data_IF_797714401585
#
_entry.id   IF_797714401585
#
_cell.length_a   1.000
_cell.length_b   1.000
_cell.length_c   1.000
_cell.angle_alpha   90.00
_cell.angle_beta   90.00
_cell.angle_gamma   90.00
#
_symmetry.space_group_name_H-M   'P 1'
#
loop_
_entity.id
_entity.type
_entity.pdbx_description
1 polymer ?
#
# COMPACT_ATOMS: atom_id res chain seq x y z
N UNK A 1 7.30 24.18 25.63
CA UNK A 1 7.96 24.25 24.12
C UNK A 1 6.80 23.73 23.98
N UNK A 2 6.79 24.37 22.67
CA UNK A 2 5.79 23.21 21.77
C UNK A 2 6.15 22.33 20.97
N UNK A 3 5.49 21.26 19.76
CA UNK A 3 6.11 20.41 19.17
C UNK A 3 7.00 21.03 18.12
N UNK A 4 6.77 22.07 17.77
CA UNK A 4 7.79 22.38 16.50
C UNK A 4 9.14 22.97 17.06
N UNK A 5 8.95 23.50 18.29
CA UNK A 5 10.27 24.05 18.86
C UNK A 5 11.16 22.72 19.76
N UNK A 6 10.51 22.08 20.01
CA UNK A 6 10.99 20.35 20.18
C UNK A 6 11.50 19.62 19.41
N UNK A 7 10.81 19.56 18.37
CA UNK A 7 11.50 18.91 16.83
C UNK A 7 12.83 19.25 16.06
N UNK A 8 12.61 20.87 16.23
CA UNK A 8 13.58 21.79 15.78
C UNK A 8 15.28 21.39 16.72
N UNK A 9 14.84 21.36 17.92
CA UNK A 9 15.61 21.71 18.50
C UNK A 9 16.18 20.09 18.91
N UNK A 10 16.03 19.09 18.84
CA UNK A 10 16.25 17.66 18.63
C UNK A 10 16.37 17.23 17.28
N UNK A 11 16.10 18.15 16.25
CA UNK A 11 16.30 17.25 14.68
C UNK A 11 17.56 16.72 14.44
N UNK A 12 19.10 16.90 14.78
CA UNK A 12 19.99 16.03 14.46
C UNK A 12 20.19 14.40 15.26
N UNK A 13 19.37 14.58 16.37
CA UNK A 13 19.17 13.56 17.04
C UNK A 13 17.98 12.36 16.45
N UNK A 14 17.26 13.03 16.14
CA UNK A 14 16.28 12.54 15.11
C UNK A 14 16.73 11.76 13.62
N UNK A 15 17.05 12.60 12.55
CA UNK A 15 18.04 12.38 11.77
C UNK A 15 18.92 11.03 12.23
N UNK A 16 19.57 11.17 13.00
CA UNK A 16 20.81 10.08 13.40
C UNK A 16 20.18 9.05 13.54
N UNK A 17 18.73 9.19 14.53
CA UNK A 17 18.26 7.64 14.30
C UNK A 17 17.16 7.16 13.16
N UNK A 18 17.32 8.06 12.45
CA UNK A 18 16.79 7.62 10.93
C UNK A 18 18.33 6.48 10.58
N UNK A 19 19.05 8.01 10.37
CA UNK A 19 20.63 7.18 9.37
C UNK A 19 20.52 5.72 10.09
N UNK A 20 20.51 5.78 10.97
CA UNK A 20 21.06 4.21 12.00
C UNK A 20 19.73 2.91 11.67
N UNK A 21 18.45 3.39 11.34
CA UNK A 21 17.35 2.66 10.64
C UNK A 21 17.40 2.36 9.34
N UNK A 22 17.80 3.50 8.30
CA UNK A 22 18.41 3.02 7.08
C UNK A 22 19.29 2.27 7.04
N UNK A 23 20.13 2.23 7.42
CA UNK A 23 21.59 1.65 7.93
C UNK A 23 21.75 0.03 7.64
N UNK A 24 20.51 -0.52 7.86
CA UNK A 24 19.86 -1.90 8.16
C UNK A 24 19.58 -2.21 6.70
N UNK A 25 19.93 -2.93 6.22
CA UNK A 25 19.40 -4.15 5.16
C UNK A 25 18.53 -5.05 4.91
N UNK A 26 17.25 -4.21 5.70
CA UNK A 26 16.08 -4.67 5.99
C UNK A 26 15.38 -5.14 4.79
N UNK A 27 16.21 -5.81 3.45
CA UNK A 27 15.18 -6.21 2.27
C UNK A 27 14.20 -7.55 2.50
N UNK A 28 13.15 -7.00 1.83
CA UNK A 28 12.46 -7.85 2.02
C UNK A 28 12.66 -9.60 1.53
N UNK A 29 11.76 -10.88 2.02
CA UNK A 29 12.44 -12.47 1.82
C UNK A 29 13.86 -12.31 2.34
N UNK A 30 14.50 -11.41 2.44
CA UNK A 30 15.89 -11.97 3.88
C UNK A 30 15.65 -11.41 5.05
N UNK A 31 15.11 -12.94 5.57
CA UNK A 31 15.01 -12.98 6.95
C UNK A 31 16.41 -13.12 8.36
N UNK A 32 17.61 -13.27 7.46
CA UNK A 32 18.22 -12.60 8.55
C UNK A 32 18.68 -11.23 8.67
N UNK A 33 18.69 -10.97 7.32
CA UNK A 33 18.68 -9.01 7.14
C UNK A 33 17.77 -8.20 8.08
N UNK A 34 16.40 -8.46 8.09
CA UNK A 34 15.22 -8.39 8.48
C UNK A 34 15.38 -8.60 10.11
N UNK A 35 16.30 -8.95 10.79
CA UNK A 35 16.25 -9.30 12.28
C UNK A 35 17.24 -8.38 13.08
N UNK A 36 17.96 -7.37 12.19
CA UNK A 36 18.63 -6.03 12.61
C UNK A 36 17.71 -4.99 12.39
N UNK A 37 16.83 -5.24 11.70
CA UNK A 37 15.58 -3.98 12.20
C UNK A 37 14.57 -4.43 13.10
N UNK A 38 14.32 -5.28 13.94
CA UNK A 38 13.18 -5.76 14.77
C UNK A 38 14.46 -5.41 16.02
N UNK A 39 15.44 -5.33 15.92
CA UNK A 39 16.46 -5.59 17.36
C UNK A 39 16.25 -3.68 17.44
N UNK A 40 16.73 -3.07 16.72
CA UNK A 40 16.71 -1.55 16.67
C UNK A 40 15.54 -1.24 17.05
N UNK A 41 14.03 -1.62 16.53
CA UNK A 41 13.00 -1.06 16.62
C UNK A 41 12.72 -1.15 18.18
N UNK A 42 12.96 -2.49 18.45
CA UNK A 42 12.45 -2.85 19.59
C UNK A 42 13.14 -2.23 20.75
N UNK A 43 14.34 -1.59 20.76
CA UNK A 43 15.18 -0.27 21.43
C UNK A 43 15.22 0.72 21.00
N UNK A 44 14.45 0.95 19.96
CA UNK A 44 13.72 2.29 19.99
C UNK A 44 12.13 2.24 20.64
N UNK A 45 11.85 1.55 20.99
CA UNK A 45 9.99 1.61 21.49
C UNK A 45 10.49 1.57 22.73
N UNK A 46 11.38 0.49 23.39
CA UNK A 46 11.64 0.34 24.63
C UNK A 46 12.01 2.07 25.06
N UNK A 47 13.43 2.48 24.83
CA UNK A 47 14.01 3.32 25.58
C UNK A 47 13.63 4.54 25.17
N UNK A 48 12.73 5.11 23.95
CA UNK A 48 12.33 6.11 24.15
C UNK A 48 10.67 6.49 24.16
N UNK A 49 10.05 5.28 24.18
CA UNK A 49 8.79 5.62 24.54
C UNK A 49 8.38 4.42 25.72
N UNK A 50 9.25 3.35 26.72
CA UNK A 50 8.87 2.77 27.50
C UNK A 50 7.92 1.95 27.06
N UNK A 51 7.94 1.35 26.43
CA UNK A 51 6.91 0.50 25.75
C UNK A 51 6.94 -1.21 26.26
N UNK A 52 5.70 -1.67 26.39
CA UNK A 52 5.74 -2.61 26.60
C UNK A 52 5.98 -3.69 25.20
N UNK A 53 6.81 -4.37 24.74
CA UNK A 53 7.05 -4.84 22.91
C UNK A 53 6.89 -6.33 23.47
N UNK A 54 5.89 -6.71 22.24
CA UNK A 54 6.19 -8.43 22.36
C UNK A 54 6.70 -8.40 20.73
N UNK A 55 7.43 -9.07 20.37
CA UNK A 55 7.99 -9.79 18.76
C UNK A 55 7.02 -10.50 18.70
N UNK A 56 6.47 -10.66 17.70
CA UNK A 56 5.68 -11.98 17.30
C UNK A 56 6.09 -12.53 16.23
N UNK A 57 6.14 -14.15 16.12
CA UNK A 57 6.70 -14.83 15.14
C UNK A 57 5.66 -15.17 14.11
N UNK A 58 5.72 -14.82 13.29
CA UNK A 58 4.54 -15.05 11.92
C UNK A 58 5.32 -16.38 11.00
N UNK A 59 4.53 -16.48 10.12
CA UNK A 59 5.05 -17.51 9.09
C UNK A 59 6.51 -17.38 8.29
N UNK A 60 6.88 -15.81 8.89
CA UNK A 60 7.73 -15.27 7.77
C UNK A 60 8.83 -14.64 8.51
N UNK A 61 8.66 -12.92 8.11
CA UNK A 61 9.56 -11.67 9.05
C UNK A 61 8.81 -11.56 10.46
N UNK A 62 9.37 -11.29 11.51
CA UNK A 62 9.07 -11.38 12.56
C UNK A 62 8.07 -9.86 12.65
N UNK A 63 6.84 -10.00 13.33
CA UNK A 63 6.22 -8.62 13.79
C UNK A 63 6.16 -7.74 14.75
N UNK A 64 6.55 -6.51 15.39
CA UNK A 64 6.52 -6.25 16.32
C UNK A 64 5.22 -5.26 16.80
N UNK A 65 4.87 -5.46 17.99
CA UNK A 65 3.54 -5.11 18.85
C UNK A 65 4.54 -4.05 20.00
N UNK A 66 4.18 -3.28 19.86
CA UNK A 66 4.58 -2.37 21.04
C UNK A 66 3.57 -1.13 21.44
N UNK A 67 3.39 -1.46 23.27
CA UNK A 67 2.36 -0.40 23.62
C UNK A 67 2.68 0.57 24.60
N UNK A 68 2.31 1.22 24.41
CA UNK A 68 2.09 2.36 25.37
C UNK A 68 1.10 2.89 25.91
N UNK A 69 0.92 2.39 27.48
CA UNK A 69 -0.25 3.50 28.01
C UNK A 69 -0.66 4.22 28.70
N UNK A 70 -1.98 5.16 27.80
CA UNK A 70 -2.33 6.40 28.23
C UNK A 70 -2.92 6.44 29.43
N UNK A 71 -3.83 7.55 29.63
CA UNK A 71 -4.71 8.16 30.73
C UNK A 71 -6.24 7.38 30.42
N UNK A 72 -6.68 7.59 29.25
CA UNK A 72 -7.77 6.44 28.75
C UNK A 72 -7.61 5.04 28.71
N UNK A 73 -9.21 4.95 28.66
CA UNK A 73 -9.42 3.32 28.20
C UNK A 73 -9.45 3.54 26.03
N UNK A 74 -9.69 4.23 25.95
CA UNK A 74 -9.26 4.40 24.20
C UNK A 74 -8.04 4.42 23.58
N UNK A 75 -8.05 3.59 22.41
CA UNK A 75 -6.61 2.99 21.84
C UNK A 75 -6.83 2.56 20.06
N UNK A 76 -5.26 4.04 19.90
CA UNK A 76 -5.42 3.82 18.52
C UNK A 76 -3.42 3.15 18.52
N UNK A 77 -4.16 2.51 16.94
CA UNK A 77 -3.10 1.32 16.46
C UNK A 77 -2.60 2.84 15.26
N UNK A 78 -1.00 2.65 15.48
CA UNK A 78 -0.12 2.76 14.24
C UNK A 78 0.53 1.50 13.70
N UNK A 79 0.07 2.07 12.24
CA UNK A 79 0.87 0.64 11.40
C UNK A 79 1.90 1.11 10.63
N UNK A 80 2.89 0.42 10.26
CA UNK A 80 4.07 0.36 9.27
C UNK A 80 4.96 -0.67 8.84
N UNK A 81 5.69 -0.63 8.17
CA UNK A 81 6.85 -1.43 7.96
C UNK A 81 8.39 -1.25 8.13
N UNK A 82 9.50 -2.40 8.21
CA UNK A 82 10.63 -1.92 8.48
C UNK A 82 11.71 -2.42 7.10
N UNK A 83 10.42 -3.54 6.80
CA UNK A 83 11.29 -4.19 5.41
C UNK A 83 11.63 -3.42 4.21
N UNK A 84 12.19 -3.50 3.07
CA UNK A 84 12.02 -2.28 1.51
C UNK A 84 12.65 -3.04 0.64
N UNK A 85 12.02 -2.93 -0.12
CA UNK A 85 12.59 -3.49 -1.54
C UNK A 85 14.09 -3.71 -1.91
N UNK A 86 14.41 -4.49 -2.80
CA UNK A 86 15.93 -4.41 -3.03
C UNK A 86 16.11 -3.51 -3.51
N UNK A 87 17.45 -2.94 -3.40
CA UNK A 87 18.14 -1.57 -4.30
C UNK A 87 17.72 -1.47 -6.01
N UNK A 88 18.12 -2.60 -5.90
CA UNK A 88 17.98 -2.59 -7.82
C UNK A 88 19.07 -2.37 -8.65
N UNK A 89 19.72 -1.76 -9.31
CA UNK A 89 20.72 -1.62 -10.09
C UNK A 89 21.86 -0.26 -9.32
N UNK A 90 22.68 -0.57 -8.87
CA UNK A 90 23.50 -0.18 -7.90
C UNK A 90 24.07 1.36 -8.60
N UNK A 91 24.20 0.79 -10.37
CA UNK A 91 25.00 2.22 -10.51
C UNK A 91 23.89 3.27 -10.91
N UNK A 92 23.07 2.98 -10.65
CA UNK A 92 21.87 3.73 -11.18
C UNK A 92 21.74 5.03 -9.70
N UNK A 93 22.01 4.90 -8.68
CA UNK A 93 22.17 5.22 -7.23
C UNK A 93 23.44 6.41 -7.00
N UNK A 94 23.08 7.57 -7.08
CA UNK A 94 24.11 8.78 -6.76
C UNK A 94 24.58 8.83 -5.31
N UNK A 95 24.46 7.52 -4.42
CA UNK A 95 25.07 7.67 -3.30
C UNK A 95 24.45 5.74 -2.82
N UNK A 96 25.14 5.68 -1.46
CA UNK A 96 24.60 4.30 -1.36
C UNK A 96 23.54 3.66 -0.88
N UNK A 97 23.05 2.89 -1.39
CA UNK A 97 21.67 2.99 -0.76
C UNK A 97 21.29 2.89 0.66
N UNK A 98 21.79 2.36 0.91
CA UNK A 98 22.12 1.98 2.72
C UNK A 98 22.73 3.17 3.49
N UNK A 99 22.98 4.08 3.10
CA UNK A 99 23.55 5.15 3.80
C UNK A 99 22.56 6.24 3.24
N UNK A 100 22.37 6.75 4.23
CA UNK A 100 21.39 8.10 4.27
C UNK A 100 22.56 8.73 3.66
N UNK A 101 22.34 10.30 2.73
CA UNK A 101 23.07 11.17 2.55
C UNK A 101 21.74 11.85 2.14
N UNK A 102 22.42 13.22 2.90
CA UNK A 102 21.57 14.26 2.91
C UNK A 102 22.19 15.33 1.59
N UNK A 103 21.40 15.95 0.88
CA UNK A 103 21.36 17.23 -0.21
C UNK A 103 20.22 17.28 -1.15
N UNK A 104 20.31 18.44 -1.10
CA UNK A 104 19.22 19.64 -1.45
C UNK A 104 18.12 19.53 -1.31
N UNK A 105 18.01 19.50 0.64
CA UNK A 105 17.01 19.65 1.59
C UNK A 105 16.25 18.15 1.81
N UNK A 106 16.78 17.35 0.99
CA UNK A 106 16.41 15.80 1.48
C UNK A 106 17.33 14.39 1.75
N UNK A 107 16.85 13.75 2.02
CA UNK A 107 17.44 12.70 2.66
C UNK A 107 17.57 11.50 1.78
N UNK A 108 18.56 10.30 1.08
CA UNK A 108 18.37 9.78 -0.15
C UNK A 108 18.62 8.29 0.86
N UNK A 109 18.28 6.98 0.63
CA UNK A 109 18.49 6.37 1.13
C UNK A 109 17.52 5.19 0.74
N UNK A 110 17.54 3.73 0.63
CA UNK A 110 16.84 2.48 0.02
C UNK A 110 15.68 2.67 1.86
N UNK A 111 14.40 2.57 1.28
CA UNK A 111 13.35 2.60 2.56
C UNK A 111 13.44 4.17 3.26
N UNK A 112 13.74 4.62 3.22
CA UNK A 112 13.51 6.11 3.61
C UNK A 112 12.66 7.12 3.44
N UNK A 113 11.53 6.81 2.25
CA UNK A 113 10.12 7.39 1.96
C UNK A 113 9.35 6.04 2.26
N UNK A 114 9.92 4.89 2.41
CA UNK A 114 9.15 3.44 2.15
C UNK A 114 9.47 2.70 2.91
N UNK A 115 9.21 2.35 4.13
CA UNK A 115 8.58 2.94 5.01
C UNK A 115 9.11 3.88 6.30
N UNK A 116 10.42 3.42 6.06
CA UNK A 116 11.33 3.49 7.57
C UNK A 116 11.43 5.29 8.43
N UNK A 117 11.36 5.66 6.85
CA UNK A 117 11.45 7.79 7.49
C UNK A 117 9.90 7.95 7.87
N UNK A 118 8.94 7.58 7.38
CA UNK A 118 7.77 7.56 7.76
C UNK A 118 7.48 6.76 9.11
N UNK A 119 7.62 5.43 9.41
CA UNK A 119 7.61 5.04 10.39
C UNK A 119 8.60 5.63 11.65
N UNK A 120 10.00 5.96 11.52
CA UNK A 120 10.67 6.86 12.53
C UNK A 120 9.90 8.29 12.44
N UNK A 121 9.27 8.66 11.70
CA UNK A 121 8.65 10.16 12.58
C UNK A 121 7.46 10.06 13.17
N UNK A 122 6.83 8.50 13.15
CA UNK A 122 5.75 8.45 13.81
C UNK A 122 6.21 7.74 15.44
N UNK A 123 7.03 7.20 15.64
CA UNK A 123 7.86 6.68 16.85
C UNK A 123 7.91 8.39 17.41
N UNK A 124 9.10 8.99 16.48
CA UNK A 124 9.33 10.52 17.10
C UNK A 124 8.42 11.49 17.51
N UNK A 125 7.47 11.41 16.93
CA UNK A 125 5.53 12.13 17.23
C UNK A 125 5.43 11.90 18.60
N UNK A 126 5.50 10.40 18.73
CA UNK A 126 5.19 10.04 19.73
C UNK A 126 5.98 10.42 21.15
N UNK A 127 7.08 10.23 20.81
CA UNK A 127 8.57 10.19 22.10
C UNK A 127 8.14 11.67 22.22
N UNK A 128 7.72 13.14 20.92
CA UNK A 128 8.41 14.34 21.00
C UNK A 128 6.54 14.73 22.33
N UNK A 129 5.55 14.24 21.96
CA UNK A 129 4.50 14.65 22.70
C UNK A 129 4.86 13.84 24.17
N UNK A 130 5.10 12.78 24.55
CA UNK A 130 5.51 12.21 25.86
C UNK A 130 6.85 13.60 26.51
N UNK A 131 7.49 13.87 26.10
CA UNK A 131 8.74 14.35 26.63
C UNK A 131 8.33 16.05 26.58
N UNK A 132 7.14 16.70 25.95
CA UNK A 132 6.34 18.01 26.51
C UNK A 132 4.82 17.82 27.21
N UNK A 133 4.63 16.60 27.41
CA UNK A 133 3.47 16.19 28.31
C UNK A 133 3.39 15.19 29.00
N UNK A 134 4.18 15.02 29.45
CA UNK A 134 5.00 13.31 30.21
C UNK A 134 4.05 12.25 30.32
N UNK A 135 2.55 12.14 29.57
CA UNK A 135 1.97 11.51 29.70
C UNK A 135 0.62 11.19 28.74
N UNK A 136 0.68 9.98 27.56
CA UNK A 136 -0.01 9.79 26.68
C UNK A 136 -1.54 10.31 26.83
N UNK A 137 -2.74 10.57 26.49
CA UNK A 137 -4.34 11.03 26.45
C UNK A 137 -5.20 9.48 26.09
N UNK A 138 -4.54 8.23 25.33
CA UNK A 138 -5.01 7.41 24.93
C UNK A 138 -3.80 6.22 24.85
N UNK A 139 -4.27 5.13 25.11
CA UNK A 139 -3.37 4.39 24.78
C UNK A 139 -2.86 4.37 23.37
N UNK A 140 -1.41 3.95 23.06
CA UNK A 140 -1.09 3.88 21.46
C UNK A 140 -0.49 2.47 21.60
N UNK A 141 -0.62 1.99 19.99
CA UNK A 141 -0.01 0.73 19.58
C UNK A 141 0.23 0.78 18.57
N UNK A 142 2.22 0.43 18.38
CA UNK A 142 2.29 -0.02 17.26
C UNK A 142 2.37 -1.45 16.96
N UNK A 143 1.99 -1.52 15.25
CA UNK A 143 2.24 -2.96 14.56
C UNK A 143 2.78 -2.38 13.62
N UNK A 144 4.06 -3.09 13.18
CA UNK A 144 5.24 -3.27 12.57
C UNK A 144 5.39 -4.12 12.04
N UNK A 145 5.34 -4.77 10.58
CA UNK A 145 5.60 -6.01 9.69
C UNK A 145 6.69 -5.49 9.16
N UNK A 146 7.39 -6.84 8.53
CA UNK A 146 8.31 -6.87 7.73
C UNK A 146 8.35 -8.17 6.37
N UNK A 147 7.36 -8.00 5.89
CA UNK A 147 6.78 -8.39 4.64
C UNK A 147 5.55 -7.49 3.85
N UNK A 148 5.52 -6.23 4.01
CA UNK A 148 4.81 -5.16 3.02
C UNK A 148 5.28 -5.43 2.20
N UNK A 149 6.41 -5.15 1.68
CA UNK A 149 6.46 -5.27 0.08
C UNK A 149 6.61 -6.27 -0.82
N UNK A 150 5.96 -7.43 -0.02
CA UNK A 150 6.09 -9.03 -0.91
C UNK A 150 4.20 -9.03 -0.89
N UNK A 151 3.59 -8.20 -0.11
CA UNK A 151 2.25 -8.40 0.10
C UNK A 151 1.76 -8.95 1.15
N UNK A 152 2.19 -8.45 2.50
CA UNK A 152 1.85 -8.62 3.63
C UNK A 152 1.36 -9.77 3.97
N UNK A 153 2.11 -10.72 3.40
CA UNK A 153 1.84 -12.22 3.63
C UNK A 153 0.85 -12.80 4.60
N UNK A 154 1.91 -12.33 5.79
CA UNK A 154 1.32 -13.32 7.33
C UNK A 154 1.02 -11.75 8.07
N UNK A 155 0.17 -10.94 7.42
CA UNK A 155 -0.14 -10.17 8.16
C UNK A 155 -1.74 -10.48 8.86
N UNK A 156 -2.59 -10.82 7.58
CA UNK A 156 -3.42 -11.22 7.70
C UNK A 156 -4.18 -12.74 9.07
N UNK A 157 -3.22 -13.32 8.68
CA UNK A 157 -3.29 -14.36 10.27
C UNK A 157 -2.82 -14.04 11.24
N UNK A 158 -1.63 -12.72 11.56
CA UNK A 158 -1.01 -12.54 13.05
C UNK A 158 -2.17 -11.47 13.29
N UNK A 159 -2.74 -10.73 12.53
CA UNK A 159 -3.82 -10.04 13.08
C UNK A 159 -4.97 -10.75 13.74
N UNK A 160 -5.58 -11.61 12.84
CA UNK A 160 -6.64 -12.69 13.61
C UNK A 160 -6.54 -13.64 14.58
N UNK A 161 -5.41 -13.94 14.82
CA UNK A 161 -4.45 -14.48 15.93
C UNK A 161 -4.56 -13.61 16.83
N UNK A 162 -4.07 -12.02 17.09
CA UNK A 162 -4.13 -11.23 18.32
C UNK A 162 -5.03 -10.56 18.34
N UNK A 163 -6.29 -10.20 17.51
CA UNK A 163 -7.48 -9.27 17.77
C UNK A 163 -8.06 -9.80 18.88
N UNK A 164 -8.11 -10.70 19.52
CA UNK A 164 -8.71 -11.06 20.81
C UNK A 164 -7.80 -10.64 22.15
N UNK A 165 -6.37 -10.56 21.79
CA UNK A 165 -5.61 -10.52 22.94
C UNK A 165 -4.80 -9.38 22.73
N UNK A 166 -3.80 -9.11 22.32
CA UNK A 166 -2.89 -7.92 22.33
C UNK A 166 -3.58 -6.67 21.68
N UNK A 167 -4.31 -7.11 20.61
CA UNK A 167 -5.06 -5.76 19.69
C UNK A 167 -6.61 -5.54 20.15
N UNK A 168 -7.14 -6.26 21.44
CA UNK A 168 -8.49 -6.61 21.13
C UNK A 168 -9.06 -5.02 22.05
N UNK A 169 -8.29 -4.18 22.64
CA UNK A 169 -8.51 -3.00 22.93
C UNK A 169 -8.43 -2.07 21.61
N UNK A 170 -8.15 -2.22 20.56
CA UNK A 170 -7.84 -1.16 19.47
C UNK A 170 -9.24 -0.52 19.03
N UNK A 171 -9.14 0.73 18.98
CA UNK A 171 -10.32 1.34 18.55
C UNK A 171 -10.83 2.15 17.19
N UNK A 172 -9.29 2.50 16.74
CA UNK A 172 -8.70 2.86 15.37
C UNK A 172 -7.78 2.78 14.64
N UNK A 173 -7.27 2.24 13.53
CA UNK A 173 -6.02 2.25 13.14
C UNK A 173 -5.89 3.02 12.07
N UNK A 174 -4.26 3.68 12.13
CA UNK A 174 -3.95 4.50 11.37
C UNK A 174 -3.18 4.38 10.65
N UNK A 175 -3.05 4.03 9.22
CA UNK A 175 -1.70 3.43 8.46
C UNK A 175 -0.87 4.82 8.07
N UNK A 176 0.40 4.34 8.00
CA UNK A 176 1.32 5.45 7.78
C UNK A 176 2.66 5.02 7.06
N UNK A 177 1.46 5.52 5.48
CA UNK A 177 2.26 4.37 4.38
C UNK A 177 1.63 5.12 3.27
N UNK A 178 2.65 4.83 2.38
CA UNK A 178 2.29 5.44 0.85
C UNK A 178 2.58 7.14 1.02
N UNK A 179 2.17 7.91 -0.34
CA UNK A 179 2.96 9.52 -0.88
C UNK A 179 1.80 10.19 -0.34
N UNK A 180 2.16 11.92 -0.15
CA UNK A 180 1.51 12.74 0.29
C UNK A 180 0.55 12.91 -1.57
N UNK A 181 0.24 14.01 -1.74
CA UNK A 181 -0.37 14.53 -3.24
C UNK A 181 0.62 15.12 -3.86
N UNK A 182 0.43 14.82 -5.25
CA UNK A 182 1.37 15.91 -6.03
C UNK A 182 1.32 17.51 -5.78
N UNK A 183 0.81 18.04 -5.25
CA UNK A 183 0.96 19.43 -4.56
C UNK A 183 1.71 19.22 -3.10
N UNK A 184 2.20 18.49 -2.92
CA UNK A 184 2.74 18.89 -1.36
C UNK A 184 2.02 18.49 -0.24
N UNK A 185 0.88 18.73 -0.25
CA UNK A 185 -0.15 18.75 0.93
C UNK A 185 -0.09 17.48 1.20
N UNK A 186 -0.51 16.91 2.87
CA UNK A 186 -0.51 16.27 3.27
C UNK A 186 -2.02 15.87 3.31
N UNK A 187 -1.94 14.18 3.16
CA UNK A 187 -3.35 13.13 2.18
C UNK A 187 -4.27 12.95 3.56
N UNK A 188 -5.52 12.53 3.58
CA UNK A 188 -6.53 11.69 4.55
C UNK A 188 -6.96 10.65 3.38
N UNK A 189 -6.68 9.78 3.67
CA UNK A 189 -6.98 8.63 2.89
C UNK A 189 -8.52 7.46 3.67
N UNK A 190 -9.54 7.69 3.15
CA UNK A 190 -10.75 7.39 3.53
C UNK A 190 -10.56 5.62 3.26
N UNK A 191 -9.84 5.10 2.51
CA UNK A 191 -10.14 3.93 2.09
C UNK A 191 -8.83 3.73 0.52
N UNK A 192 -9.22 2.44 0.49
CA UNK A 192 -8.12 2.04 -1.09
C UNK A 192 -8.87 0.86 -1.64
N UNK A 193 -8.49 0.70 -3.15
CA UNK A 193 -8.84 -0.17 -3.82
C UNK A 193 -8.26 -1.74 -3.70
N UNK A 194 -8.90 -2.70 -4.06
CA UNK A 194 -8.78 -4.00 -3.61
C UNK A 194 -8.00 -4.42 -5.16
N UNK A 195 -7.50 -5.66 -4.86
CA UNK A 195 -6.38 -6.34 -5.96
C UNK A 195 -6.79 -7.85 -6.24
N UNK A 196 -7.59 -7.99 -7.37
CA UNK A 196 -7.37 -9.61 -7.62
C UNK A 196 -6.62 -9.86 -8.89
N UNK A 197 -5.43 -10.11 -8.74
CA UNK A 197 -4.35 -10.43 -9.52
C UNK A 197 -4.62 -12.30 -9.59
N UNK A 198 -4.13 -12.75 -11.05
CA UNK A 198 -4.19 -13.85 -11.63
C UNK A 198 -3.28 -13.67 -12.95
N UNK A 199 -2.88 -15.42 -13.28
CA UNK A 199 -1.99 -15.73 -14.51
C UNK A 199 -3.13 -16.78 -15.04
N UNK A 200 -2.49 -16.68 -16.41
CA UNK A 200 -3.33 -17.71 -17.24
C UNK A 200 -2.52 -18.49 -17.80
N UNK A 201 -1.90 -20.12 -18.18
CA UNK A 201 -1.25 -20.47 -19.09
C UNK A 201 -1.95 -21.18 -19.85
N UNK A 202 -1.88 -20.55 -21.14
CA UNK A 202 -2.22 -21.65 -22.08
C UNK A 202 -1.91 -22.77 -22.88
N UNK A 203 -2.12 -24.42 -22.72
CA UNK A 203 -1.28 -25.39 -23.45
C UNK A 203 -1.84 -26.10 -24.40
N UNK A 204 -1.03 -25.80 -25.67
CA UNK A 204 -1.55 -26.86 -26.61
C UNK A 204 -0.44 -27.97 -27.12
N UNK A 205 0.57 -28.21 -26.47
CA UNK A 205 1.39 -29.17 -26.32
C UNK A 205 2.47 -29.41 -25.53
N UNK A 206 3.40 -29.97 -25.76
CA UNK A 206 4.67 -30.08 -24.72
C UNK A 206 6.07 -29.36 -25.54
N UNK A 207 6.29 -29.05 -26.82
CA UNK A 207 7.18 -28.59 -27.46
C UNK A 207 7.07 -27.53 -28.16
N UNK A 208 7.35 -26.80 -28.87
CA UNK A 208 7.20 -25.54 -29.70
C UNK A 208 7.59 -26.17 -31.14
N UNK A 209 7.04 -25.90 -32.33
CA UNK A 209 7.40 -26.63 -33.38
C UNK A 209 7.28 -25.73 -34.92
N UNK A 210 8.27 -26.16 -35.36
CA UNK A 210 8.15 -25.05 -36.99
C UNK A 210 7.29 -25.24 -37.49
N UNK A 211 6.51 -23.83 -38.07
CA UNK A 211 5.14 -23.25 -38.25
C UNK A 211 4.93 -24.35 -39.89
N UNK A 212 5.96 -24.24 -40.70
CA UNK A 212 5.92 -25.07 -42.39
C UNK A 212 5.73 -26.30 -41.74
N UNK A 213 5.93 -27.47 -40.64
CA UNK A 213 6.04 -28.45 -40.70
C UNK A 213 4.86 -28.88 -39.91
N UNK A 214 3.90 -27.74 -38.80
CA UNK A 214 2.94 -28.27 -37.86
C UNK A 214 1.66 -27.40 -38.11
N UNK A 215 1.91 -26.51 -38.91
CA UNK A 215 0.84 -25.68 -39.16
C UNK A 215 -0.05 -26.03 -40.02
N UNK A 216 -1.82 -25.37 -39.47
CA UNK A 216 -2.65 -26.76 -39.29
C UNK A 216 -3.22 -27.83 -39.29
N UNK A 217 -1.91 -28.09 -38.08
CA UNK A 217 -1.92 -29.47 -37.55
C UNK A 217 -2.24 -29.10 -35.86
N UNK A 218 -1.14 -28.44 -35.38
CA UNK A 218 -0.42 -27.98 -34.10
C UNK A 218 -1.68 -27.19 -33.54
N UNK A 219 -2.49 -26.57 -32.35
CA UNK A 219 -3.11 -25.19 -32.79
C UNK A 219 -2.04 -24.09 -31.74
N UNK A 220 -1.91 -23.29 -31.77
CA UNK A 220 -0.99 -21.75 -31.76
C UNK A 220 -1.57 -21.66 -30.18
N UNK A 221 -1.00 -21.82 -28.93
CA UNK A 221 -0.87 -21.32 -27.76
C UNK A 221 -1.44 -19.58 -27.75
N UNK A 222 -0.54 -19.01 -28.74
CA UNK A 222 -0.92 -17.52 -28.30
C UNK A 222 -2.44 -17.06 -28.82
N UNK A 223 -2.45 -17.83 -29.70
CA UNK A 223 -3.87 -17.54 -30.62
C UNK A 223 -5.25 -18.14 -29.78
N UNK A 224 -4.82 -19.38 -29.05
CA UNK A 224 -5.79 -19.98 -27.83
C UNK A 224 -5.64 -18.79 -26.82
N UNK A 225 -4.57 -18.18 -26.17
CA UNK A 225 -4.70 -17.58 -25.37
C UNK A 225 -5.54 -15.93 -25.78
N UNK A 226 -5.05 -15.65 -26.31
CA UNK A 226 -6.23 -14.33 -27.28
C UNK A 226 -7.84 -14.92 -27.37
N UNK A 227 -8.29 -15.87 -27.73
CA UNK A 227 -9.55 -16.28 -27.45
C UNK A 227 -10.62 -16.44 -26.11
N UNK A 228 -9.19 -17.23 -25.49
CA UNK A 228 -9.72 -17.16 -24.10
C UNK A 228 -10.02 -15.50 -23.03
N UNK A 229 -9.06 -14.67 -23.09
CA UNK A 229 -9.29 -13.38 -23.21
C UNK A 229 -10.00 -12.47 -23.64
N UNK A 230 -10.26 -13.03 -25.25
CA UNK A 230 -11.64 -12.07 -25.81
C UNK A 230 -13.08 -12.87 -25.59
N UNK A 231 -13.54 -13.81 -24.74
CA UNK A 231 -14.30 -14.78 -23.84
C UNK A 231 -14.58 -14.05 -22.51
N UNK A 232 -13.35 -13.72 -21.79
CA UNK A 232 -13.31 -12.97 -20.51
C UNK A 232 -13.74 -11.38 -20.75
N UNK A 233 -13.02 -10.38 -21.69
CA UNK A 233 -13.31 -9.12 -21.97
C UNK A 233 -13.79 -9.21 -23.35
N UNK A 234 -15.06 -8.47 -23.51
CA UNK A 234 -15.32 -8.15 -24.97
C UNK A 234 -15.88 -6.27 -25.42
N UNK A 235 -15.29 -5.69 -25.86
CA UNK A 235 -15.73 -3.92 -26.16
C UNK A 235 -15.01 -3.41 -24.97
N UNK A 236 -14.07 -4.01 -24.33
CA UNK A 236 -13.71 -2.92 -22.98
C UNK A 236 -14.66 -3.58 -21.51
N UNK A 237 -15.15 -4.37 -21.67
CA UNK A 237 -16.56 -5.46 -20.72
C UNK A 237 -16.05 -6.41 -20.40
N UNK A 238 -16.27 -6.48 -19.10
CA UNK A 238 -15.48 -7.66 -18.33
C UNK A 238 -16.74 -8.70 -18.52
N UNK A 239 -16.70 -9.82 -19.34
CA UNK A 239 -17.86 -10.99 -18.85
C UNK A 239 -18.39 -11.72 -18.01
N UNK A 240 -17.72 -11.33 -16.80
CA UNK A 240 -17.92 -12.19 -15.43
C UNK A 240 -19.16 -11.94 -14.65
N UNK A 241 -20.06 -12.85 -14.63
CA UNK A 241 -20.95 -12.12 -14.16
C UNK A 241 -21.27 -11.27 -13.17
N UNK A 242 -20.32 -11.50 -12.18
CA UNK A 242 -20.76 -10.51 -10.85
C UNK A 242 -19.24 -9.58 -11.02
N UNK A 243 -18.66 -9.29 -11.58
CA UNK A 243 -17.75 -8.78 -11.43
C UNK A 243 -18.17 -6.91 -11.44
N UNK A 244 -19.32 -6.43 -11.76
CA UNK A 244 -19.43 -5.16 -11.85
C UNK A 244 -20.82 -5.11 -10.51
N UNK A 245 -21.00 -6.29 -10.02
CA UNK A 245 -21.94 -6.17 -8.54
C UNK A 245 -21.00 -5.64 -7.60
N UNK A 246 -21.74 -4.58 -6.65
CA UNK A 246 -21.26 -3.76 -5.89
C UNK A 246 -20.76 -2.67 -6.60
N UNK A 247 -20.21 -2.05 -7.53
CA UNK A 247 -19.72 -1.14 -8.35
C UNK A 247 -20.32 0.09 -7.60
N UNK A 248 -19.96 0.81 -7.02
CA UNK A 248 -20.59 2.08 -6.75
C UNK A 248 -21.17 3.00 -7.72
N UNK A 249 -22.54 3.38 -7.43
CA UNK A 249 -23.16 4.11 -8.51
C UNK A 249 -22.74 5.51 -8.72
N UNK A 250 -23.03 6.36 -9.61
CA UNK A 250 -22.77 7.89 -9.36
C UNK A 250 -23.04 8.57 -8.31
N UNK A 251 -24.49 8.13 -7.43
CA UNK A 251 -25.29 8.87 -6.52
C UNK A 251 -24.24 8.53 -4.80
N UNK A 252 -23.81 7.05 -5.14
CA UNK A 252 -22.88 7.08 -3.99
C UNK A 252 -21.36 7.68 -4.11
N UNK A 253 -20.56 8.39 -5.16
CA UNK A 253 -19.58 8.86 -5.24
C UNK A 253 -19.65 10.09 -4.05
N UNK A 254 -18.78 10.44 -3.17
CA UNK A 254 -18.13 11.37 -2.59
C UNK A 254 -17.90 13.12 -3.44
N UNK A 255 -18.60 13.23 -4.00
CA UNK A 255 -18.79 14.57 -5.39
C UNK A 255 -18.03 15.20 -4.53
N UNK A 256 -18.05 16.13 -3.80
CA UNK A 256 -18.05 17.26 -3.03
C UNK A 256 -16.34 17.14 -2.35
N UNK A 257 -15.74 15.89 -2.31
CA UNK A 257 -14.68 15.14 -1.61
C UNK A 257 -13.48 15.36 -3.04
N UNK A 258 -14.31 14.96 -3.95
CA UNK A 258 -13.88 14.86 -5.29
C UNK A 258 -13.35 16.11 -5.96
N UNK A 259 -14.39 17.23 -5.72
CA UNK A 259 -14.31 18.36 -6.19
C UNK A 259 -13.11 19.39 -5.78
N UNK A 260 -12.96 19.19 -3.88
CA UNK A 260 -11.87 19.31 -3.62
C UNK A 260 -10.42 19.07 -3.67
N UNK A 261 -10.09 18.16 -4.52
CA UNK A 261 -9.00 17.47 -4.75
C UNK A 261 -8.32 17.86 -5.89
N UNK A 262 -7.08 18.27 -5.51
CA UNK A 262 -5.96 19.23 -7.01
C UNK A 262 -6.63 18.12 -8.11
N UNK A 263 -6.28 19.09 -9.19
CA UNK A 263 -6.21 18.47 -10.39
C UNK A 263 -5.70 19.55 -11.85
N UNK A 264 -4.73 18.99 -12.41
CA UNK A 264 -3.86 19.52 -13.47
C UNK A 264 -4.01 18.74 -14.52
N UNK A 265 -4.52 19.14 -15.66
CA UNK A 265 -4.51 17.74 -16.86
C UNK A 265 -3.58 18.10 -17.43
N UNK A 266 -2.69 19.34 -18.03
CA UNK A 266 -1.79 18.89 -18.46
C UNK A 266 -0.53 18.53 -17.46
N UNK A 267 -0.33 18.48 -16.50
CA UNK A 267 0.35 17.65 -15.49
C UNK A 267 0.50 16.01 -16.14
N UNK A 268 -1.01 15.74 -15.96
CA UNK A 268 -1.66 14.42 -15.89
C UNK A 268 -0.99 14.21 -17.55
N UNK A 269 -1.58 14.90 -18.31
CA UNK A 269 -1.03 14.67 -20.19
C UNK A 269 0.42 14.10 -20.76
N UNK A 270 0.71 15.11 -19.61
CA UNK A 270 2.73 15.32 -19.61
C UNK A 270 3.35 13.36 -18.89
N UNK A 271 2.54 13.60 -17.70
CA UNK A 271 2.73 12.12 -17.05
C UNK A 271 2.54 10.97 -17.84
N UNK A 272 1.59 10.62 -18.29
CA UNK A 272 1.02 9.41 -18.42
C UNK A 272 1.07 9.62 -20.14
N UNK A 273 1.36 10.35 -21.11
CA UNK A 273 1.43 10.50 -22.42
C UNK A 273 0.34 10.93 -23.13
N UNK A 274 -0.45 11.35 -22.57
CA UNK A 274 -2.06 11.11 -23.02
C UNK A 274 -2.59 12.61 -24.00
N UNK A 275 -2.72 12.04 -25.05
CA UNK A 275 -3.04 13.22 -26.15
C UNK A 275 -4.13 14.19 -25.38
N UNK A 276 -5.06 13.74 -24.34
CA UNK A 276 -6.41 14.37 -24.50
C UNK A 276 -6.55 13.60 -22.60
N UNK A 277 -6.87 14.53 -21.84
CA UNK A 277 -7.39 14.12 -20.17
C UNK A 277 -8.75 14.26 -19.90
N UNK A 278 -9.56 13.08 -19.28
CA UNK A 278 -10.90 13.36 -18.93
C UNK A 278 -11.15 14.75 -17.55
N UNK A 279 -12.06 15.21 -18.09
CA UNK A 279 -12.54 16.19 -17.05
C UNK A 279 -12.10 15.61 -15.56
N UNK A 280 -11.68 16.60 -14.67
CA UNK A 280 -11.46 16.25 -13.02
C UNK A 280 -12.45 15.14 -12.70
N UNK A 281 -13.52 15.69 -12.82
CA UNK A 281 -14.79 14.50 -12.18
C UNK A 281 -14.87 13.14 -13.04
N UNK A 282 -14.90 12.83 -14.09
CA UNK A 282 -14.76 11.76 -14.85
C UNK A 282 -13.29 10.90 -14.37
N UNK A 283 -12.31 11.95 -14.18
CA UNK A 283 -10.89 11.05 -14.13
C UNK A 283 -10.74 10.69 -12.89
N UNK A 284 -11.41 11.25 -11.78
CA UNK A 284 -11.16 10.48 -10.58
C UNK A 284 -12.34 9.50 -10.58
N UNK A 285 -13.63 9.76 -10.43
CA UNK A 285 -14.58 8.78 -11.13
C UNK A 285 -14.01 7.50 -11.79
N UNK A 286 -13.15 7.44 -12.40
CA UNK A 286 -12.82 6.54 -13.30
C UNK A 286 -11.39 5.76 -12.61
N UNK A 287 -10.58 6.64 -11.93
CA UNK A 287 -9.40 6.20 -10.83
C UNK A 287 -9.62 5.29 -9.93
N UNK A 288 -10.76 6.25 -9.07
CA UNK A 288 -11.23 5.48 -7.74
C UNK A 288 -12.46 4.80 -7.47
N UNK A 289 -13.38 4.75 -8.57
CA UNK A 289 -14.65 4.69 -8.47
C UNK A 289 -14.94 3.60 -9.49
N UNK A 290 -14.10 3.25 -10.73
CA UNK A 290 -14.52 1.97 -11.39
C UNK A 290 -13.18 0.99 -11.28
N UNK A 291 -13.56 -0.44 -11.49
CA UNK A 291 -12.85 -1.74 -11.90
C UNK A 291 -12.07 -1.52 -13.07
N UNK A 292 -10.85 -1.86 -12.60
CA UNK A 292 -10.71 -2.12 -13.96
C UNK A 292 -9.97 -4.05 -14.16
N UNK A 293 -9.58 -3.91 -15.58
CA UNK A 293 -9.17 -5.39 -15.78
C UNK A 293 -7.79 -4.91 -16.59
N UNK A 294 -6.82 -5.45 -16.52
CA UNK A 294 -5.59 -5.01 -17.17
C UNK A 294 -4.37 -6.05 -17.28
N UNK A 295 -4.32 -6.10 -18.56
CA UNK A 295 -3.21 -6.78 -18.78
C UNK A 295 -1.83 -6.96 -18.52
N UNK A 296 -0.84 -7.21 -17.93
CA UNK A 296 0.41 -6.70 -17.17
C UNK A 296 1.24 -7.76 -18.03
N UNK A 297 0.98 -8.66 -18.61
CA UNK A 297 2.17 -8.83 -19.37
C UNK A 297 1.22 -10.34 -20.69
N UNK A 298 1.66 -10.37 -21.51
CA UNK A 298 1.85 -11.58 -22.38
C UNK A 298 2.63 -12.27 -22.76
N UNK A 299 3.17 -13.48 -22.70
CA UNK A 299 4.27 -14.10 -23.22
C UNK A 299 3.73 -15.02 -24.21
N UNK A 300 4.97 -15.38 -25.27
CA UNK A 300 4.21 -16.80 -26.52
C UNK A 300 5.39 -16.65 -27.39
N UNK A 301 5.93 -17.89 -27.23
CA UNK A 301 6.95 -18.11 -28.51
C UNK A 301 8.17 -17.43 -27.95
N UNK A 302 9.08 -17.18 -29.14
CA UNK A 302 10.24 -16.63 -28.94
C UNK A 302 10.40 -15.23 -28.77
N UNK A 303 10.80 -14.87 -27.59
CA UNK A 303 10.75 -13.50 -27.11
C UNK A 303 12.27 -12.64 -27.31
N UNK A 304 12.84 -13.56 -28.38
CA UNK A 304 15.00 -13.10 -28.72
C UNK A 304 14.41 -12.87 -29.56
N UNK A 305 15.34 -12.12 -29.78
CA UNK A 305 15.45 -11.35 -31.29
C UNK A 305 15.84 -12.00 -32.96
N UNK A 306 15.27 -11.50 -33.63
CA UNK A 306 14.80 -12.55 -34.75
C UNK A 306 13.10 -12.86 -34.82
N UNK A 307 13.12 -13.06 -36.52
CA UNK A 307 11.89 -14.00 -36.96
C UNK A 307 12.02 -15.29 -37.23
N UNK A 308 11.63 -15.91 -35.91
CA UNK A 308 11.28 -17.45 -35.95
C UNK A 308 9.77 -18.20 -36.40
N UNK A 309 10.36 -19.21 -37.25
CA UNK A 309 9.10 -19.42 -37.80
C UNK A 309 8.33 -20.76 -36.94
N UNK A 310 7.98 -20.56 -35.88
CA UNK A 310 7.64 -21.18 -35.01
C UNK A 310 5.75 -21.15 -34.33
N UNK A 311 5.91 -22.30 -33.94
CA UNK A 311 4.15 -22.67 -33.31
C UNK A 311 4.34 -22.55 -31.82
N UNK A 312 4.08 -21.97 -30.94
CA UNK A 312 4.18 -21.79 -29.43
C UNK A 312 3.11 -23.28 -28.70
N UNK A 313 4.00 -23.58 -28.10
CA UNK A 313 2.81 -24.84 -26.77
C UNK A 313 2.45 -24.08 -26.09
N UNK A 314 2.98 -22.81 -25.47
CA UNK A 314 2.66 -22.34 -24.05
C UNK A 314 2.49 -20.86 -24.58
N UNK A 315 1.59 -20.26 -23.96
CA UNK A 315 1.31 -19.16 -24.34
C UNK A 315 0.83 -18.45 -22.38
N UNK A 316 1.44 -17.43 -21.91
CA UNK A 316 0.91 -17.34 -20.41
C UNK A 316 0.54 -15.37 -20.72
N UNK A 317 -0.65 -14.98 -20.08
CA UNK A 317 -0.75 -13.57 -19.45
C UNK A 317 -0.77 -13.45 -18.31
N UNK A 318 -0.66 -12.63 -17.24
CA UNK A 318 -0.42 -11.74 -16.03
C UNK A 318 -1.23 -10.54 -16.27
N UNK A 319 -3.03 -10.67 -15.25
CA UNK A 319 -3.82 -9.91 -15.08
C UNK A 319 -3.94 -9.77 -13.62
N UNK A 320 -4.27 -8.21 -13.01
CA UNK A 320 -4.58 -7.71 -12.04
C UNK A 320 -5.93 -7.04 -12.41
N UNK A 321 -6.85 -6.86 -11.77
CA UNK A 321 -8.28 -6.31 -11.72
C UNK A 321 -8.09 -5.53 -10.64
N UNK A 322 -8.30 -4.08 -10.28
CA UNK A 322 -8.44 -3.29 -9.23
C UNK A 322 -9.83 -2.80 -9.26
N UNK A 323 -10.07 -3.60 -7.95
CA UNK A 323 -11.72 -3.52 -7.19
C UNK A 323 -12.05 -2.65 -6.66
N UNK A 324 -13.54 -2.02 -6.83
CA UNK A 324 -14.11 -0.78 -5.83
C UNK A 324 -15.32 -0.96 -4.90
N UNK A 325 -15.50 -0.58 -4.01
CA UNK A 325 -17.09 -0.78 -3.58
C UNK A 325 -16.99 -2.17 -2.63
N UNK A 326 -17.88 -3.09 -3.01
CA UNK A 326 -18.01 -4.24 -2.34
C UNK A 326 -18.34 -5.18 -3.20
N UNK A 327 -17.16 -4.99 -4.13
CA UNK A 327 -16.76 -6.20 -5.39
C UNK A 327 -16.47 -7.58 -4.64
N UNK A 328 -17.09 -8.51 -4.81
CA UNK A 328 -16.71 -9.80 -3.57
C UNK A 328 -15.31 -10.64 -4.92
N UNK A 329 -14.15 -10.87 -4.08
CA UNK A 329 -12.72 -11.57 -4.52
C UNK A 329 -13.59 -12.93 -4.94
N UNK A 330 -14.24 -14.02 -3.91
CA UNK A 330 -14.46 -15.26 -4.17
C UNK A 330 -15.54 -15.26 -5.42
N UNK A 331 -16.60 -14.38 -5.97
CA UNK A 331 -17.53 -14.40 -6.61
C UNK A 331 -17.46 -14.63 -7.79
N UNK A 332 -16.11 -13.34 -8.12
CA UNK A 332 -15.36 -13.20 -8.80
C UNK A 332 -14.58 -14.28 -9.73
N UNK A 333 -13.99 -14.59 -8.62
CA UNK A 333 -13.29 -15.91 -9.02
C UNK A 333 -14.01 -17.20 -9.31
N UNK A 334 -15.36 -17.24 -8.89
CA UNK A 334 -15.47 -18.31 -8.72
C UNK A 334 -16.10 -18.40 -10.35
N UNK A 335 -17.11 -17.00 -10.91
CA UNK A 335 -17.14 -16.72 -12.08
C UNK A 335 -15.70 -16.72 -13.33
N UNK A 336 -14.74 -17.08 -12.86
CA UNK A 336 -13.36 -16.52 -13.71
C UNK A 336 -13.34 -18.19 -13.97
N UNK A 337 -13.67 -19.23 -12.92
CA UNK A 337 -13.26 -20.48 -13.24
C UNK A 337 -14.04 -21.37 -13.63
N UNK A 338 -15.62 -20.98 -13.48
CA UNK A 338 -16.73 -21.54 -14.23
C UNK A 338 -16.43 -20.91 -16.33
N UNK A 339 -15.81 -19.95 -15.61
CA UNK A 339 -16.02 -19.22 -17.73
C UNK A 339 -14.67 -20.09 -17.72
N UNK A 340 -13.75 -20.77 -17.85
CA UNK A 340 -12.59 -21.32 -18.12
C UNK A 340 -12.45 -23.15 -17.27
N UNK A 341 -13.63 -23.67 -17.01
CA UNK A 341 -13.59 -24.89 -16.75
C UNK A 341 -13.63 -25.91 -17.60
N UNK A 342 -14.21 -25.98 -18.77
CA UNK A 342 -13.74 -26.86 -19.90
C UNK A 342 -12.47 -26.83 -20.02
N UNK A 343 -12.09 -25.46 -19.97
CA UNK A 343 -10.12 -26.15 -20.20
C UNK A 343 -9.16 -26.09 -18.77
N UNK A 344 -9.41 -25.86 -17.91
CA UNK A 344 -9.25 -26.32 -17.15
C UNK A 344 -9.58 -27.73 -16.47
N UNK A 345 -10.36 -28.18 -16.89
CA UNK A 345 -10.51 -29.76 -16.62
C UNK A 345 -9.72 -30.75 -17.49
N UNK A 346 -9.29 -30.33 -18.66
CA UNK A 346 -8.92 -30.65 -19.92
C UNK A 346 -7.00 -30.64 -19.92
N UNK A 347 -6.62 -29.71 -19.06
CA UNK A 347 -5.58 -29.12 -18.63
C UNK A 347 -4.94 -28.47 -19.68
N UNK A 348 -5.70 -27.89 -20.85
CA UNK A 348 -5.16 -27.15 -21.51
C UNK A 348 -5.10 -25.39 -20.78
N UNK A 349 -5.70 -25.20 -19.77
CA UNK A 349 -5.33 -24.13 -19.24
C UNK A 349 -5.13 -24.04 -17.73
N UNK A 350 -3.96 -23.75 -17.50
CA UNK A 350 -3.61 -23.41 -15.97
C UNK A 350 -4.17 -21.86 -15.23
N UNK A 351 -4.85 -21.87 -13.87
CA UNK A 351 -5.00 -20.72 -13.78
C UNK A 351 -4.27 -20.60 -12.27
N UNK A 352 -3.91 -19.74 -12.03
CA UNK A 352 -2.64 -19.33 -10.87
C UNK A 352 -3.15 -17.96 -10.18
N UNK A 353 -4.27 -17.87 -9.24
CA UNK A 353 -4.05 -16.59 -8.56
C UNK A 353 -2.85 -16.53 -7.75
N UNK A 354 -2.70 -14.59 -7.69
CA UNK A 354 -1.59 -14.21 -7.19
C UNK A 354 -1.62 -13.29 -6.30
N UNK A 355 -3.08 -12.43 -6.35
CA UNK A 355 -3.19 -12.32 -4.78
C UNK A 355 -4.83 -11.56 -4.17
N UNK A 356 -5.45 -11.84 -3.71
CA UNK A 356 -6.98 -11.40 -3.40
C UNK A 356 -6.57 -10.36 -1.75
N UNK A 357 -6.81 -9.03 -2.21
CA UNK A 357 -6.80 -8.11 -0.84
C UNK A 357 -8.17 -7.36 -1.58
N UNK A 358 -9.11 -7.41 -0.74
CA UNK A 358 -10.40 -6.79 -1.16
C UNK A 358 -10.43 -5.38 -0.86
N UNK A 359 -10.98 -4.61 -1.08
CA UNK A 359 -11.57 -3.01 -0.64
C UNK A 359 -11.71 -2.90 0.49
N UNK A 360 -11.13 -1.71 0.94
CA UNK A 360 -11.51 -1.29 2.04
C UNK A 360 -11.73 0.07 2.10
N UNK A 361 -12.74 0.98 3.02
CA UNK A 361 -13.30 2.05 3.25
C UNK A 361 -13.35 2.23 4.58
N UNK A 362 -13.01 3.13 5.39
CA UNK A 362 -13.33 3.58 6.78
C UNK A 362 -14.57 3.37 7.31
N UNK A 363 -15.04 3.54 8.30
CA UNK A 363 -16.70 3.75 8.62
C UNK A 363 -16.27 4.51 9.15
N UNK A 364 -15.43 5.48 9.93
CA UNK A 364 -15.66 6.72 10.44
C UNK A 364 -16.78 7.46 10.18
N UNK A 365 -17.37 8.32 10.85
CA UNK A 365 -18.85 9.12 10.81
C UNK A 365 -17.73 10.64 10.16
N UNK A 366 -18.50 11.13 9.17
CA UNK A 366 -18.02 12.41 8.74
C UNK A 366 -17.43 13.32 9.82
N UNK A 367 -18.01 13.64 11.20
CA UNK A 367 -17.67 14.89 11.68
C UNK A 367 -16.22 14.06 12.54
N UNK A 368 -16.10 13.25 12.54
CA UNK A 368 -14.69 12.51 12.67
C UNK A 368 -13.59 12.34 11.81
N UNK A 369 -13.93 12.10 10.16
CA UNK A 369 -13.08 12.77 9.57
C UNK A 369 -12.60 14.01 9.59
N UNK A 370 -13.75 14.85 9.45
CA UNK A 370 -13.27 16.50 9.57
C UNK A 370 -12.09 16.69 10.82
N UNK A 371 -12.64 15.84 11.97
CA UNK A 371 -11.78 16.06 13.20
C UNK A 371 -10.72 16.22 12.76
N UNK A 372 -9.97 14.52 12.18
CA UNK A 372 -8.60 14.15 11.93
C UNK A 372 -8.31 15.09 10.64
N UNK A 373 -8.95 15.68 9.36
CA UNK A 373 -8.31 16.84 8.89
C UNK A 373 -8.04 18.02 9.41
N UNK A 374 -8.36 18.55 10.54
CA UNK A 374 -8.13 19.24 11.23
C UNK A 374 -7.14 19.34 11.97
N UNK A 375 -6.72 18.28 12.61
CA UNK A 375 -5.72 17.97 13.46
C UNK A 375 -4.52 18.30 12.37
N UNK A 376 -4.15 17.19 11.09
CA UNK A 376 -3.46 16.98 9.96
C UNK A 376 -3.29 18.83 10.24
N UNK A 377 -4.22 19.34 9.65
CA UNK A 377 -4.19 20.94 8.97
C UNK A 377 -3.22 21.83 9.80
N UNK A 378 -3.53 21.28 11.59
CA UNK A 378 -3.00 22.49 12.48
C UNK A 378 -1.69 21.96 12.05
N UNK A 379 -0.65 20.89 11.92
CA UNK A 379 0.15 20.48 12.03
C UNK A 379 0.80 20.75 10.78
N UNK A 380 0.56 21.35 9.79
CA UNK A 380 1.24 21.57 8.23
C UNK A 380 0.54 22.63 7.35
N UNK A 381 -0.99 22.92 7.61
CA UNK A 381 -1.30 24.64 7.73
C UNK A 381 -2.55 23.89 6.28
N UNK A 382 -2.44 22.85 5.67
CA UNK A 382 -3.22 22.03 4.52
C UNK A 382 -3.16 20.94 4.81
N UNK A 383 -4.49 20.03 3.99
CA UNK A 383 -4.82 18.68 4.09
C UNK A 383 -5.59 18.36 2.67
N UNK A 384 -5.47 17.05 2.27
CA UNK A 384 -6.45 16.91 1.00
C UNK A 384 -7.15 15.72 1.77
N UNK A 385 -8.63 15.70 2.07
CA UNK A 385 -9.10 14.72 1.78
C UNK A 385 -9.37 13.19 0.99
N UNK A 386 -9.25 12.58 0.81
CA UNK A 386 -8.77 11.37 -0.67
C UNK A 386 -10.04 10.27 -0.12
N UNK A 387 -11.50 10.44 -0.69
CA UNK A 387 -12.37 9.25 -0.41
C UNK A 387 -11.37 7.59 -0.94
N UNK A 388 -11.07 8.00 -1.92
CA UNK A 388 -10.49 6.48 -2.52
C UNK A 388 -8.81 6.68 -2.75
N UNK A 389 -7.85 5.69 -2.14
CA UNK A 389 -6.16 5.87 -2.85
C UNK A 389 -6.83 4.67 -3.60
N UNK A 390 -6.25 5.16 -5.02
CA UNK A 390 -6.46 4.37 -6.62
C UNK A 390 -5.37 3.05 -6.07
N UNK A 391 -4.47 2.84 -5.77
CA UNK A 391 -3.88 1.75 -5.13
C UNK A 391 -4.14 0.99 -4.44
N UNK A 392 -3.61 -0.03 -4.08
CA UNK A 392 -4.10 -1.10 -2.93
C UNK A 392 -2.74 -0.91 -1.50
N UNK A 393 -3.55 -1.28 -0.38
CA UNK A 393 -2.32 -1.32 0.77
C UNK A 393 -3.84 -2.56 1.49
N UNK A 394 -2.58 -2.89 2.51
CA UNK A 394 -3.21 -4.14 3.41
C UNK A 394 -4.90 -3.33 4.53
N UNK A 395 -5.46 -2.87 3.98
CA UNK A 395 -6.20 -2.48 5.24
C UNK A 395 -8.10 -2.67 5.48
N UNK A 396 -8.04 -3.76 4.84
CA UNK A 396 -8.70 -4.96 4.73
C UNK A 396 -8.84 -5.45 6.18
N UNK A 397 -7.20 -5.51 6.43
CA UNK A 397 -6.77 -6.52 7.92
C UNK A 397 -7.44 -5.85 8.79
N UNK A 398 -7.63 -4.72 9.17
CA UNK A 398 -8.30 -3.57 9.84
C UNK A 398 -9.73 -3.35 10.16
N UNK A 399 -9.97 -3.18 8.48
CA UNK A 399 -11.65 -3.48 8.50
C UNK A 399 -12.77 -4.66 8.90
N UNK A 400 -11.79 -5.96 8.23
CA UNK A 400 -12.04 -6.78 7.73
C UNK A 400 -12.07 -7.74 8.97
N UNK A 401 -11.19 -7.93 9.17
CA UNK A 401 -10.57 -8.96 10.32
C UNK A 401 -10.80 -8.16 12.00
N UNK A 402 -9.65 -7.18 12.24
CA UNK A 402 -9.59 -6.37 13.61
C UNK A 402 -11.47 -5.86 13.42
N UNK A 403 -11.73 -5.41 12.30
CA UNK A 403 -13.05 -5.01 12.94
C UNK A 403 -13.39 -3.48 13.49
N UNK A 404 -11.92 -2.87 13.03
CA UNK A 404 -12.10 -1.10 13.78
C UNK A 404 -12.07 -0.73 11.93
N UNK A 405 -12.31 0.88 12.35
CA UNK A 405 -12.58 1.72 11.34
C UNK A 405 -10.76 1.95 10.94
N UNK A 406 -10.67 2.30 9.56
CA UNK A 406 -8.82 2.67 9.28
C UNK A 406 -9.18 3.58 8.54
N UNK A 407 -8.04 4.67 8.63
CA UNK A 407 -7.79 5.89 7.91
C UNK A 407 -6.15 5.67 7.66
N UNK A 408 -5.30 6.40 6.18
CA UNK A 408 -4.20 6.45 5.87
C UNK A 408 -3.23 7.97 6.11
N UNK A 409 -2.54 7.95 6.07
CA UNK A 409 -1.88 9.56 6.62
C UNK A 409 -0.54 9.28 6.43
N UNK A 410 -0.09 9.35 5.19
CA UNK A 410 1.62 9.53 4.70
C UNK A 410 1.89 10.79 4.70
N UNK A 411 3.36 10.43 5.26
CA UNK A 411 4.34 11.32 5.61
C UNK A 411 5.56 11.63 4.38
N UNK A 412 5.83 10.60 3.19
CA UNK A 412 6.42 10.94 2.55
C UNK A 412 6.06 11.37 1.26
N UNK A 413 6.76 12.65 0.81
CA UNK A 413 6.80 13.42 -0.25
C UNK A 413 6.23 12.59 -1.75
N UNK A 414 5.70 13.29 -2.40
CA UNK A 414 5.24 12.55 -3.69
C UNK A 414 5.94 11.90 -4.91
N UNK A 415 7.48 12.58 -4.85
CA UNK A 415 8.05 12.33 -5.51
C UNK A 415 9.50 11.85 -5.41
N UNK A 416 8.88 10.48 -4.18
CA UNK A 416 10.18 10.39 -3.30
C UNK A 416 10.85 9.23 -3.92
N UNK A 417 10.13 8.44 -5.19
CA UNK A 417 10.48 7.84 -5.74
C UNK A 417 11.28 6.28 -5.39
N UNK A 418 9.80 5.68 -4.40
CA UNK A 418 9.84 4.49 -3.79
C UNK A 418 10.26 3.55 -4.92
N UNK A 419 10.77 2.39 -4.27
CA UNK A 419 11.22 1.04 -5.24
C UNK A 419 11.82 1.49 -6.69
N UNK A 420 12.19 2.68 -6.60
CA UNK A 420 13.11 2.75 -7.68
C UNK A 420 14.76 3.70 -7.12
N UNK A 421 16.01 3.75 -7.99
CA UNK A 421 17.16 4.42 -7.32
C UNK A 421 16.87 5.69 -6.82
N UNK A 422 17.65 6.04 -5.66
CA UNK A 422 17.25 7.65 -5.25
C UNK A 422 16.55 7.71 -4.53
N UNK A 423 15.24 6.64 -4.03
CA UNK A 423 14.32 6.71 -3.14
C UNK A 423 14.64 8.22 -2.00
N UNK A 424 14.21 8.96 -1.95
CA UNK A 424 14.48 9.52 -0.97
C UNK A 424 12.83 10.39 -0.12
N UNK A 425 13.67 11.26 0.77
CA UNK A 425 12.29 11.74 1.94
C UNK A 425 13.02 13.59 1.95
N UNK A 426 11.69 14.52 1.79
CA UNK A 426 12.12 15.64 2.10
C UNK A 426 12.42 16.10 3.42
N UNK A 427 13.41 16.62 3.65
CA UNK A 427 13.64 17.27 5.62
C UNK A 427 12.29 17.88 6.21
N UNK A 428 11.63 18.57 5.06
CA UNK A 428 10.52 19.07 5.61
C UNK A 428 9.30 17.62 5.78
N UNK A 429 9.04 17.02 4.78
CA UNK A 429 8.01 15.93 5.25
C UNK A 429 8.23 14.79 6.22
N UNK A 430 9.59 14.72 6.82
CA UNK A 430 10.39 14.24 7.82
C UNK A 430 9.62 14.66 9.09
N UNK A 431 9.92 16.16 9.19
CA UNK A 431 9.70 16.90 10.38
C UNK A 431 8.22 16.98 10.63
N UNK A 432 7.85 17.64 9.31
CA UNK A 432 5.71 17.58 9.47
C UNK A 432 5.11 16.23 9.79
N UNK A 433 5.89 15.13 9.38
CA UNK A 433 5.39 13.86 9.99
C UNK A 433 5.67 13.87 11.20
N UNK A 434 6.63 13.95 11.94
CA UNK A 434 6.55 14.33 13.20
C UNK A 434 5.82 15.17 13.83
N UNK A 435 5.34 16.36 13.85
CA UNK A 435 4.76 17.02 13.58
C UNK A 435 3.31 16.79 13.84
N UNK A 436 2.78 16.21 12.73
CA UNK A 436 1.48 15.18 12.41
C UNK A 436 1.25 14.17 13.37
N UNK A 437 2.15 13.25 13.53
CA UNK A 437 2.17 12.44 14.76
C UNK A 437 1.67 12.46 16.37
N UNK A 438 2.81 13.62 16.97
CA UNK A 438 2.55 14.62 17.99
C UNK A 438 1.24 15.12 18.24
N UNK A 439 0.23 15.74 16.88
CA UNK A 439 -0.90 16.52 17.22
C UNK A 439 -1.99 15.38 17.29
N UNK A 440 -1.75 14.50 15.97
CA UNK A 440 -2.83 13.27 16.66
C UNK A 440 -2.94 12.40 17.54
N UNK A 441 -1.82 12.19 18.43
CA UNK A 441 -1.48 11.39 19.59
C UNK A 441 -2.19 12.12 20.29
N UNK A 442 -2.23 13.72 20.62
CA UNK A 442 -2.63 14.59 21.47
C UNK A 442 -3.88 14.59 21.49
N UNK A 443 -4.78 14.69 20.20
CA UNK A 443 -6.23 14.96 20.20
C UNK A 443 -6.83 13.97 19.55
N UNK A 444 -6.43 12.65 19.08
CA UNK A 444 -7.13 11.68 18.99
C UNK A 444 -8.51 10.82 19.95
N UNK A 445 -8.05 11.27 20.89
CA UNK A 445 -9.51 10.83 21.43
C UNK A 445 -10.64 11.13 21.63
N UNK A 446 -10.86 12.80 20.79
CA UNK A 446 -11.97 13.47 20.41
C UNK A 446 -12.57 12.59 19.46
N UNK A 447 -11.60 12.10 18.59
CA UNK A 447 -12.33 11.07 17.60
C UNK A 447 -12.85 9.56 17.37
N UNK A 448 -12.05 9.13 19.18
CA UNK A 448 -12.39 7.61 19.10
C UNK A 448 -13.17 7.57 19.82
N UNK A 449 -13.67 8.24 20.81
CA UNK A 449 -14.63 8.45 22.13
C UNK A 449 -16.21 7.73 20.92
N UNK A 450 -16.68 6.88 21.99
CA UNK A 450 -18.13 6.44 21.49
C UNK A 450 -18.99 7.75 21.05
N UNK A 451 -20.07 8.03 20.06
CA UNK A 451 -20.33 8.95 20.60
C UNK A 451 -22.26 8.86 21.32
N UNK A 452 -21.95 9.35 22.35
CA UNK A 452 -23.18 9.25 22.80
C UNK A 452 -24.36 9.24 22.59
#
# INVERSE_FOLDING_TARGET
>A
MDNKQFISTHLAEFEARLAQLVSLKTVSGDVKQLRSGVTYLVDCFKQLLQAQVTVVKTGGAPAIVARINGTSDQTVLFYGHYDTMAPGDLAAWASEPFKMTKRDGRFYGRGIGDNKGQLMAQILGVYTYLQIHEQLPLNVIFMVEGEEEQGSVHLAATVDQLKSTLLAAVDLAVVIDGSMSQSGQHVLRLGNRGLFGFELTALTGTVDNHSGNAGNIMPNAAVFLNQLLDRLVQHGQVQLPHFYNGVPTDAEIPWDLIGALPFDASAIATQFGLATVPTKYDYYRRLMFRPTFNLNSYQAGAAESGFKTIIPHSATAKIDCRLVGQQSIPAIEADLRQALAPELASGQVQLVIRGRIPVSVTTLPVAKIQALATMIKRATGAVVIEPMMPGTVPNYVWTDILKVPVVTIPYANFDQHNHAPNENLTEVAFQTGIQVAAELVGHLQTVIGKTS
#
